data_IF_912159221447
#
_entry.id   IF_912159221447
#
_cell.length_a   1.000
_cell.length_b   1.000
_cell.length_c   1.000
_cell.angle_alpha   90.00
_cell.angle_beta   90.00
_cell.angle_gamma   90.00
#
_symmetry.space_group_name_H-M   'P 1'
#
loop_
_entity.id
_entity.type
_entity.pdbx_description
1 polymer ?
#
# COMPACT_ATOMS: atom_id res chain seq x y z
N UNK A 1 -8.67 -32.26 -11.14
CA UNK A 1 -8.10 -31.12 -10.79
C UNK A 1 -7.68 -30.36 -12.10
N UNK A 2 -8.61 -29.20 -12.91
CA UNK A 2 -8.57 -28.55 -13.95
C UNK A 2 -7.16 -27.66 -13.86
N UNK A 3 -6.04 -27.90 -14.41
CA UNK A 3 -5.03 -27.15 -14.93
C UNK A 3 -5.88 -25.76 -15.30
N UNK A 4 -6.24 -24.86 -14.20
CA UNK A 4 -6.39 -23.74 -14.46
C UNK A 4 -5.06 -22.77 -14.97
N UNK A 5 -4.34 -23.29 -15.63
CA UNK A 5 -3.21 -22.32 -16.74
C UNK A 5 -4.09 -21.12 -16.76
N UNK A 6 -4.19 -20.01 -15.89
CA UNK A 6 -4.92 -18.67 -16.54
C UNK A 6 -3.63 -18.37 -17.31
N UNK A 7 -3.40 -17.74 -18.62
CA UNK A 7 -2.21 -17.14 -19.92
C UNK A 7 -1.78 -16.10 -19.20
N UNK A 8 -2.82 -15.39 -18.31
CA UNK A 8 -2.12 -14.11 -17.84
C UNK A 8 -1.34 -13.93 -16.73
N UNK A 9 -1.49 -15.52 -15.59
CA UNK A 9 -0.85 -15.92 -14.72
C UNK A 9 0.82 -16.11 -14.63
N UNK A 10 1.51 -15.43 -15.33
CA UNK A 10 3.09 -15.69 -15.74
C UNK A 10 3.81 -14.83 -14.55
N UNK A 11 4.68 -15.30 -13.05
CA UNK A 11 4.94 -14.55 -12.47
C UNK A 11 6.23 -13.17 -12.95
N UNK A 12 6.72 -14.16 -14.55
CA UNK A 12 7.88 -13.22 -15.24
C UNK A 12 7.49 -11.96 -15.85
N UNK A 13 5.94 -12.68 -16.33
CA UNK A 13 5.58 -11.84 -17.33
C UNK A 13 5.12 -10.42 -16.53
N UNK A 14 4.00 -10.85 -15.11
CA UNK A 14 3.55 -9.97 -14.44
C UNK A 14 4.58 -9.14 -13.83
N UNK A 15 5.95 -9.62 -13.73
CA UNK A 15 7.27 -8.48 -13.61
C UNK A 15 7.11 -7.55 -14.19
N UNK A 16 7.29 -7.96 -15.33
CA UNK A 16 7.74 -7.55 -16.68
C UNK A 16 6.71 -6.55 -17.11
N UNK A 17 5.62 -6.84 -17.13
CA UNK A 17 4.10 -5.65 -17.94
C UNK A 17 3.79 -4.97 -16.93
N UNK A 18 3.43 -5.52 -15.58
CA UNK A 18 2.43 -4.52 -14.79
C UNK A 18 2.66 -2.80 -14.45
N UNK A 19 1.89 -2.02 -15.27
CA UNK A 19 2.14 -0.53 -15.18
C UNK A 19 2.20 -0.15 -13.84
N UNK A 20 1.90 1.02 -13.28
CA UNK A 20 2.28 1.95 -12.15
C UNK A 20 0.65 1.77 -11.99
N UNK A 21 -0.26 2.13 -12.99
CA UNK A 21 -1.67 1.82 -12.01
C UNK A 21 -2.48 0.99 -11.90
N UNK A 22 -1.84 0.05 -12.83
CA UNK A 22 -2.14 -1.70 -12.30
C UNK A 22 -1.89 -2.02 -10.82
N UNK A 23 -0.28 -1.89 -10.65
CA UNK A 23 0.19 -1.94 -9.26
C UNK A 23 -0.83 -1.13 -8.13
N UNK A 24 -1.19 0.57 -8.60
CA UNK A 24 -2.03 0.87 -7.85
C UNK A 24 -3.43 0.40 -7.36
N UNK A 25 -3.95 -0.39 -8.72
CA UNK A 25 -5.10 -1.20 -8.35
C UNK A 25 -4.65 -2.70 -7.85
N UNK A 26 -3.67 -2.89 -7.65
CA UNK A 26 -3.09 -4.26 -6.50
C UNK A 26 -3.28 -3.42 -5.64
N UNK A 27 -2.98 -2.26 -4.82
CA UNK A 27 -2.73 -1.78 -3.56
C UNK A 27 -4.20 -1.68 -3.29
N UNK A 28 -4.92 -1.31 -3.73
CA UNK A 28 -6.31 -0.60 -3.75
C UNK A 28 -7.58 -2.04 -3.43
N UNK A 29 -7.36 -3.11 -3.72
CA UNK A 29 -8.14 -4.18 -3.69
C UNK A 29 -7.35 -5.71 -3.13
N UNK A 30 -6.70 -5.45 -2.25
CA UNK A 30 -6.04 -6.30 -1.65
C UNK A 30 -6.52 -7.59 -0.90
N UNK A 31 -7.33 -7.96 -1.61
CA UNK A 31 -8.02 -9.66 -1.66
C UNK A 31 -7.85 -10.21 -2.87
N UNK A 32 -7.92 -11.33 -3.09
CA UNK A 32 -8.28 -12.57 -4.35
C UNK A 32 -9.72 -12.79 -4.42
N UNK A 33 -10.50 -11.62 -3.72
CA UNK A 33 -11.99 -11.92 -3.70
C UNK A 33 -12.30 -10.44 -4.69
N UNK A 34 -12.29 -10.57 -5.52
CA UNK A 34 -12.08 -9.32 -6.20
C UNK A 34 -13.90 -8.14 -5.86
N UNK A 35 -14.25 -9.00 -5.26
CA UNK A 35 -15.60 -8.44 -4.67
C UNK A 35 -15.47 -7.18 -3.92
N UNK A 36 -14.18 -7.38 -2.84
CA UNK A 36 -14.51 -6.72 -2.18
C UNK A 36 -13.13 -6.04 -1.66
N UNK A 37 -13.17 -4.15 -1.53
CA UNK A 37 -12.19 -3.64 -1.55
C UNK A 37 -11.30 -3.71 -0.60
N UNK A 38 -9.91 -3.35 -0.41
CA UNK A 38 -9.10 -3.11 0.80
C UNK A 38 -8.53 -2.40 0.43
N UNK A 39 -8.01 -1.27 2.03
CA UNK A 39 -7.05 -0.51 2.13
C UNK A 39 -5.73 -0.72 2.82
N UNK A 40 -5.72 -1.84 3.08
CA UNK A 40 -4.40 -2.40 4.29
C UNK A 40 -3.16 -1.65 3.67
N UNK A 41 -2.60 -1.52 2.44
CA UNK A 41 -1.39 -0.95 2.07
C UNK A 41 -1.18 0.86 2.27
N UNK A 42 -2.67 0.99 2.89
CA UNK A 42 -2.74 2.71 3.32
C UNK A 42 -2.96 2.96 4.74
N UNK A 43 -2.74 2.13 5.44
CA UNK A 43 -3.45 2.35 6.63
C UNK A 43 -2.87 3.48 7.46
N UNK A 44 -1.70 3.44 6.78
CA UNK A 44 -0.76 4.76 7.14
C UNK A 44 -1.75 6.19 7.34
N UNK A 45 -2.05 6.54 6.16
CA UNK A 45 -2.74 7.62 6.52
C UNK A 45 -4.50 7.85 7.06
N UNK A 46 -5.22 6.54 6.57
CA UNK A 46 -6.47 5.77 6.94
C UNK A 46 -6.90 5.58 8.89
N UNK A 47 -5.76 5.79 9.51
CA UNK A 47 -5.85 5.53 10.93
C UNK A 47 -5.84 6.94 11.73
N UNK A 48 -6.20 8.27 10.76
CA UNK A 48 -5.64 9.86 11.47
C UNK A 48 -6.88 9.86 11.76
N UNK A 49 -7.55 10.36 13.37
CA UNK A 49 -6.02 10.61 14.35
C UNK A 49 -5.64 9.46 14.54
N UNK A 50 -6.52 8.51 15.09
CA UNK A 50 -6.27 7.31 15.74
C UNK A 50 -6.36 6.60 15.04
N UNK A 51 -6.09 4.87 15.65
CA UNK A 51 -6.67 3.52 15.10
C UNK A 51 -8.29 3.74 15.33
N UNK A 52 -9.14 4.45 16.20
CA UNK A 52 -10.40 4.09 16.98
C UNK A 52 -11.18 4.90 16.27
N UNK A 53 -10.64 5.91 15.38
CA UNK A 53 -11.44 6.64 14.37
C UNK A 53 -11.40 6.02 12.92
N UNK A 54 -10.54 4.99 12.63
CA UNK A 54 -11.19 3.76 11.77
C UNK A 54 -11.77 3.01 11.60
N UNK A 55 -12.53 2.60 12.92
CA UNK A 55 -13.37 1.79 12.93
C UNK A 55 -14.98 2.74 12.88
N UNK A 56 -14.79 3.88 13.38
CA UNK A 56 -15.80 4.72 13.50
C UNK A 56 -16.13 5.03 11.76
N UNK A 57 -15.31 5.08 10.65
CA UNK A 57 -15.68 5.96 9.51
C UNK A 57 -16.48 4.13 8.71
N UNK A 58 -17.60 4.59 8.14
CA UNK A 58 -18.44 3.98 7.22
C UNK A 58 -17.66 3.20 6.15
N UNK A 59 -16.76 4.71 5.42
CA UNK A 59 -15.26 3.78 4.56
C UNK A 59 -15.22 5.29 3.76
N UNK A 60 -14.42 5.18 2.80
CA UNK A 60 -13.76 5.77 2.24
C UNK A 60 -13.89 5.76 0.92
N UNK A 61 -13.78 6.58 0.30
CA UNK A 61 -13.96 7.79 -1.02
C UNK A 61 -12.43 7.52 -1.78
N UNK A 62 -12.06 6.64 -2.48
CA UNK A 62 -10.86 7.16 -2.77
C UNK A 62 -10.71 6.83 -4.66
N UNK A 63 -9.90 7.92 -4.94
CA UNK A 63 -9.42 8.21 -6.23
C UNK A 63 -8.20 8.10 -6.76
N UNK A 64 -7.73 8.46 -8.18
CA UNK A 64 -5.96 7.88 -8.25
C UNK A 64 -6.00 8.15 -9.77
N UNK A 65 -4.76 8.71 -9.80
CA UNK A 65 -4.09 9.14 -10.63
C UNK A 65 -4.64 10.59 -11.26
N UNK A 66 -4.88 11.33 -9.99
CA UNK A 66 -5.59 12.97 -10.53
C UNK A 66 -4.36 14.08 -10.55
N UNK A 67 -4.38 14.59 -11.46
CA UNK A 67 -3.42 15.65 -12.37
C UNK A 67 -3.76 17.16 -11.09
N UNK A 68 -2.46 17.52 -10.83
CA UNK A 68 -2.55 18.45 -10.05
C UNK A 68 -3.31 19.44 -10.19
N UNK A 69 -3.57 19.85 -11.62
CA UNK A 69 -4.08 20.93 -12.57
C UNK A 69 -5.91 20.27 -12.31
N UNK A 70 -6.13 19.22 -12.31
CA UNK A 70 -7.69 19.05 -11.63
C UNK A 70 -8.11 19.59 -10.52
N UNK A 71 -7.32 19.89 -9.76
CA UNK A 71 -7.77 20.34 -8.10
C UNK A 71 -7.10 21.76 -8.56
N UNK A 72 -6.73 22.46 -9.45
CA UNK A 72 -6.39 23.66 -9.44
C UNK A 72 -5.22 24.25 -8.59
N UNK A 73 -4.10 23.64 -8.25
CA UNK A 73 -3.16 23.92 -7.77
C UNK A 73 -2.59 24.63 -8.67
N UNK A 74 -1.53 25.16 -8.15
CA UNK A 74 -0.52 25.85 -8.69
C UNK A 74 0.58 25.18 -9.60
N UNK A 75 0.53 25.53 -10.89
CA UNK A 75 1.58 24.92 -11.47
C UNK A 75 2.81 25.04 -11.48
N UNK A 76 3.60 26.39 -10.65
CA UNK A 76 4.61 27.09 -10.73
C UNK A 76 5.62 26.01 -9.62
N UNK A 77 4.40 25.24 -8.96
CA UNK A 77 5.49 24.21 -8.15
C UNK A 77 6.39 22.60 -7.81
N UNK A 78 5.45 22.02 -9.05
CA UNK A 78 5.59 20.83 -9.50
C UNK A 78 5.17 20.41 -10.87
N UNK A 79 5.17 20.42 -12.06
CA UNK A 79 4.87 18.90 -12.67
C UNK A 79 4.17 18.14 -12.09
N UNK A 80 2.79 17.17 -12.20
CA UNK A 80 2.75 15.74 -11.63
C UNK A 80 1.14 15.47 -11.18
N UNK A 81 0.92 14.13 -11.56
CA UNK A 81 -0.22 13.54 -11.04
C UNK A 81 -0.09 13.16 -9.37
N UNK A 82 -1.37 12.89 -8.67
CA UNK A 82 -1.54 12.65 -7.36
C UNK A 82 -2.14 11.10 -7.31
N UNK A 83 -0.96 9.78 -6.89
CA UNK A 83 -1.15 8.68 -7.70
C UNK A 83 -2.67 8.00 -6.92
N UNK A 84 -3.22 8.46 -5.82
CA UNK A 84 -3.78 7.68 -4.54
C UNK A 84 -4.63 8.55 -3.68
N UNK A 85 -5.93 9.47 -3.83
CA UNK A 85 -6.77 9.98 -2.89
C UNK A 85 -7.88 9.45 -1.92
N UNK A 86 -7.41 9.38 -0.88
CA UNK A 86 -8.51 8.81 0.44
C UNK A 86 -9.18 9.81 1.33
N UNK A 87 -10.84 9.63 0.90
CA UNK A 87 -11.17 10.74 2.21
C UNK A 87 -12.75 10.10 2.94
N UNK A 88 -11.89 9.62 4.13
CA UNK A 88 -13.21 9.01 5.30
C UNK A 88 -14.01 10.06 5.21
N UNK A 89 -15.70 9.28 5.69
CA UNK A 89 -16.53 9.36 5.84
C UNK A 89 -17.37 8.43 6.52
N UNK A 90 -18.18 9.16 7.54
CA UNK A 90 -19.28 8.32 8.15
C UNK A 90 -20.78 8.79 7.87
N UNK A 91 -21.41 8.48 8.29
CA UNK A 91 -23.25 8.66 7.78
C UNK A 91 -23.71 9.74 7.74
N UNK A 92 -22.95 10.81 8.57
CA UNK A 92 -23.42 11.90 8.48
C UNK A 92 -22.75 12.94 7.67
N UNK A 93 -21.62 12.53 7.70
CA UNK A 93 -19.90 13.45 7.38
C UNK A 93 -19.09 12.64 6.91
N UNK A 94 -18.97 13.31 5.45
CA UNK A 94 -17.39 13.61 4.77
C UNK A 94 -16.36 14.42 5.76
N UNK A 95 -15.17 14.10 5.79
CA UNK A 95 -13.96 14.35 6.18
C UNK A 95 -13.01 15.28 5.60
N UNK A 96 -13.35 15.92 4.41
CA UNK A 96 -12.36 16.09 3.63
C UNK A 96 -10.61 16.92 4.06
N UNK A 97 -10.96 17.14 5.62
CA UNK A 97 -9.93 18.00 6.80
C UNK A 97 -9.25 16.27 7.14
N UNK A 98 -9.15 15.58 6.81
CA UNK A 98 -8.87 14.18 7.00
C UNK A 98 -8.00 13.85 5.72
N UNK A 99 -8.26 14.21 4.30
CA UNK A 99 -7.71 13.45 3.04
C UNK A 99 -6.49 13.33 3.06
N UNK A 100 -6.36 12.02 2.88
CA UNK A 100 -4.70 11.30 2.69
C UNK A 100 -4.23 11.33 1.26
N UNK A 101 -3.19 11.48 0.83
CA UNK A 101 -2.95 11.41 -0.39
C UNK A 101 -1.64 11.03 -0.47
N UNK A 102 -0.86 10.05 -1.12
CA UNK A 102 -0.12 9.01 -1.26
C UNK A 102 0.27 8.99 -2.33
N UNK A 103 1.76 9.09 -2.84
CA UNK A 103 2.93 9.33 -3.80
C UNK A 103 3.36 7.33 -3.97
N UNK A 104 3.33 7.01 -5.30
CA UNK A 104 3.92 5.44 -5.22
C UNK A 104 5.15 5.56 -6.09
N UNK A 105 6.06 4.73 -5.74
CA UNK A 105 7.32 4.02 -6.45
C UNK A 105 7.25 2.69 -6.92
N UNK A 106 7.23 2.58 -7.78
CA UNK A 106 7.74 0.99 -7.93
C UNK A 106 9.27 0.89 -8.62
N UNK A 107 9.93 -0.39 -7.97
CA UNK A 107 10.92 -0.86 -8.03
C UNK A 107 10.84 -2.20 -8.40
N UNK A 108 11.77 -2.31 -9.54
CA UNK A 108 11.78 -3.60 -10.61
C UNK A 108 13.25 -4.07 -10.61
N UNK A 109 13.89 -4.72 -9.11
CA UNK A 109 14.80 -5.26 -8.89
C UNK A 109 14.87 -6.90 -10.02
N UNK A 110 16.31 -6.93 -10.28
CA UNK A 110 16.78 -8.19 -11.41
C UNK A 110 17.32 -9.18 -10.09
N UNK A 111 17.53 -10.36 -10.48
CA UNK A 111 18.46 -11.23 -9.66
C UNK A 111 19.81 -10.66 -10.51
N UNK A 112 20.10 -10.32 -11.70
CA UNK A 112 21.45 -9.77 -11.69
C UNK A 112 21.90 -7.98 -11.16
N UNK A 113 20.85 -7.36 -10.61
CA UNK A 113 20.77 -5.96 -10.22
C UNK A 113 19.89 -6.12 -9.15
N UNK A 114 20.27 -6.93 -7.83
CA UNK A 114 19.18 -6.90 -6.82
C UNK A 114 18.65 -5.87 -5.78
N UNK A 115 20.20 -5.31 -5.76
CA UNK A 115 20.44 -3.94 -5.54
C UNK A 115 19.65 -2.41 -5.67
N UNK A 116 18.86 -2.82 -7.35
CA UNK A 116 18.54 -1.90 -7.67
C UNK A 116 17.36 -0.87 -7.14
N UNK A 117 17.38 0.95 -7.36
CA UNK A 117 16.28 1.61 -6.90
C UNK A 117 15.44 2.05 -7.77
N UNK A 118 14.30 2.75 -7.18
CA UNK A 118 13.58 3.69 -8.12
C UNK A 118 14.43 4.99 -8.62
N UNK A 119 14.27 5.17 -10.23
CA UNK A 119 15.13 6.25 -10.91
C UNK A 119 14.62 7.27 -9.63
N UNK A 120 13.77 7.87 -9.17
CA UNK A 120 13.75 8.67 -8.47
C UNK A 120 13.07 8.14 -6.62
N UNK A 121 13.43 8.49 -5.96
CA UNK A 121 13.02 8.14 -4.41
C UNK A 121 11.56 8.81 -4.11
N UNK A 122 10.82 9.29 -4.78
CA UNK A 122 9.31 10.07 -4.57
C UNK A 122 9.63 11.60 -3.76
N UNK A 123 10.14 11.29 -2.98
CA UNK A 123 10.81 12.34 -2.08
C UNK A 123 10.23 14.03 -2.25
N UNK A 124 10.76 14.38 -3.59
CA UNK A 124 10.68 15.68 -4.40
C UNK A 124 9.25 15.92 -4.61
N UNK A 125 8.02 14.78 -5.02
CA UNK A 125 6.62 15.07 -4.66
C UNK A 125 6.01 14.86 -3.81
N UNK A 126 6.50 13.34 -2.90
CA UNK A 126 6.09 13.68 -1.27
C UNK A 126 6.01 15.21 -0.72
N UNK A 127 6.93 16.06 -0.48
CA UNK A 127 7.38 17.16 -0.13
C UNK A 127 6.52 18.43 -0.89
N UNK A 128 5.81 18.29 -2.09
CA UNK A 128 5.43 18.58 -2.85
C UNK A 128 4.06 18.93 -2.39
N UNK A 129 3.35 17.50 -2.27
CA UNK A 129 2.24 17.87 -1.77
C UNK A 129 1.67 18.16 -0.62
N UNK A 130 3.10 17.80 0.78
CA UNK A 130 3.04 18.50 1.66
C UNK A 130 2.72 19.92 1.40
N UNK A 131 3.42 20.52 0.50
CA UNK A 131 3.81 22.10 0.52
C UNK A 131 2.44 23.07 -0.47
N UNK A 132 1.77 22.14 -0.78
CA UNK A 132 0.47 22.02 -1.44
C UNK A 132 -0.39 22.04 -0.41
N UNK A 133 -0.18 21.83 0.99
CA UNK A 133 -1.10 21.96 1.98
C UNK A 133 -2.45 21.06 2.47
N UNK A 134 -1.66 19.48 1.41
CA UNK A 134 -2.57 18.27 1.77
C UNK A 134 -2.45 18.05 3.25
N UNK A 135 -3.58 17.41 3.99
CA UNK A 135 -3.42 16.90 5.39
C UNK A 135 -2.60 15.93 5.94
N UNK A 136 -2.53 14.72 5.43
CA UNK A 136 -2.21 13.91 5.24
C UNK A 136 -1.84 13.02 4.25
N UNK A 137 -0.28 13.14 4.18
CA UNK A 137 0.58 12.77 3.28
C UNK A 137 1.44 11.53 3.13
N UNK A 138 1.62 10.84 2.52
CA UNK A 138 1.95 9.30 2.37
C UNK A 138 2.90 9.21 0.97
N UNK A 139 4.45 8.17 1.53
CA UNK A 139 4.82 7.86 0.54
C UNK A 139 5.44 6.38 0.82
N UNK A 140 5.01 5.61 -0.69
CA UNK A 140 4.72 4.33 -0.46
C UNK A 140 6.25 3.37 -1.82
N UNK A 141 6.37 2.93 -1.05
CA UNK A 141 7.38 2.21 -2.20
C UNK A 141 6.99 0.24 -2.43
N UNK A 142 7.36 -0.38 -3.58
CA UNK A 142 6.50 -1.03 -4.53
C UNK A 142 7.58 -2.00 -4.58
N UNK A 143 8.52 -2.76 -3.90
CA UNK A 143 9.19 -3.97 -4.79
C UNK A 143 8.41 -5.54 -5.24
N UNK A 144 8.71 -4.99 -6.76
CA UNK A 144 7.96 -5.88 -7.47
C UNK A 144 9.42 -6.81 -8.53
N UNK A 145 10.07 -7.88 -7.93
CA UNK A 145 11.22 -8.63 -7.77
C UNK A 145 10.82 -9.77 -9.73
N UNK A 146 11.92 -9.65 -10.26
CA UNK A 146 11.92 -11.11 -10.97
C UNK A 146 11.85 -12.22 -9.91
N UNK A 147 11.47 -13.76 -10.40
CA UNK A 147 11.06 -14.32 -9.81
C UNK A 147 12.01 -14.59 -9.14
N UNK A 148 12.39 -15.36 -8.07
CA UNK A 148 13.66 -16.76 -7.90
C UNK A 148 13.24 -18.08 -8.54
N UNK A 149 14.25 -18.71 -9.05
CA UNK A 149 13.82 -20.00 -9.48
C UNK A 149 13.94 -20.92 -7.69
N UNK A 150 13.42 -22.04 -8.32
CA UNK A 150 13.01 -22.95 -7.39
C UNK A 150 14.43 -23.07 -6.26
N UNK A 151 15.56 -23.36 -7.05
CA UNK A 151 16.79 -23.43 -6.19
C UNK A 151 17.17 -22.15 -5.33
N UNK A 152 16.90 -20.91 -5.85
CA UNK A 152 17.24 -19.85 -4.64
C UNK A 152 16.04 -19.52 -3.57
N UNK A 153 15.09 -20.33 -3.81
CA UNK A 153 13.92 -20.19 -2.64
C UNK A 153 14.31 -21.15 -1.37
N UNK A 154 14.14 -20.04 -0.18
CA UNK A 154 14.38 -21.13 0.80
C UNK A 154 13.02 -21.44 1.41
N UNK A 155 13.25 -22.70 2.26
CA UNK A 155 12.14 -22.95 3.50
C UNK A 155 12.27 -22.21 4.32
N UNK A 156 11.30 -21.85 4.70
CA UNK A 156 10.84 -21.13 6.46
C UNK A 156 9.82 -21.94 6.82
N UNK A 157 10.06 -22.31 8.30
CA UNK A 157 9.19 -22.84 9.23
C UNK A 157 8.06 -22.28 9.60
N UNK A 158 6.75 -22.87 8.99
CA UNK A 158 5.34 -22.29 8.94
C UNK A 158 4.49 -23.15 9.99
N UNK A 159 3.62 -22.69 11.21
CA UNK A 159 3.17 -23.13 11.85
C UNK A 159 1.46 -23.20 11.77
N UNK A 160 1.54 -24.31 11.24
CA UNK A 160 0.36 -24.71 10.99
C UNK A 160 -1.02 -24.37 11.95
N UNK A 161 -0.87 -24.06 13.09
CA UNK A 161 -1.52 -23.80 14.55
C UNK A 161 -2.50 -22.13 14.16
N UNK A 162 -3.67 -22.48 14.20
CA UNK A 162 -4.31 -21.31 13.75
C UNK A 162 -4.33 -20.31 15.44
N UNK A 163 -3.95 -18.93 15.39
CA UNK A 163 -3.68 -18.27 16.20
C UNK A 163 -4.85 -18.07 16.74
N UNK A 164 -5.07 -17.78 18.33
CA UNK A 164 -6.06 -17.54 19.01
C UNK A 164 -7.57 -18.33 18.86
N UNK A 165 -6.92 -19.64 18.26
CA UNK A 165 -8.15 -20.92 18.15
C UNK A 165 -8.45 -21.30 19.65
N UNK A 166 -7.81 -20.87 20.61
CA UNK A 166 -8.32 -21.55 22.20
C UNK A 166 -8.04 -23.44 21.83
N UNK A 167 -7.70 -23.62 21.16
CA UNK A 167 -6.91 -25.19 21.00
C UNK A 167 -5.74 -25.11 21.56
N UNK A 168 -5.57 -25.72 22.98
CA UNK A 168 -3.80 -26.30 23.44
C UNK A 168 -3.32 -27.24 22.43
N UNK A 169 -2.00 -27.23 22.70
CA UNK A 169 -1.13 -28.26 22.23
C UNK A 169 -1.82 -29.32 22.48
N UNK A 170 -2.07 -30.17 21.72
CA UNK A 170 -2.67 -31.88 21.61
C UNK A 170 -1.87 -32.68 22.45
N UNK A 171 -2.14 -33.35 23.77
CA UNK A 171 -1.51 -33.76 24.87
C UNK A 171 -0.69 -35.00 24.10
N UNK A 172 0.42 -35.11 24.32
CA UNK A 172 1.84 -35.46 23.88
C UNK A 172 2.58 -34.84 22.39
N UNK A 173 2.15 -33.43 21.99
CA UNK A 173 2.78 -32.62 20.80
C UNK A 173 3.26 -31.64 21.11
N UNK A 174 4.61 -31.54 20.45
CA UNK A 174 5.58 -30.16 20.74
C UNK A 174 5.34 -29.16 19.77
N UNK A 175 5.66 -28.03 20.03
CA UNK A 175 5.63 -26.76 18.84
C UNK A 175 5.92 -27.30 17.63
N UNK A 176 6.87 -27.94 17.61
CA UNK A 176 7.63 -28.66 16.68
C UNK A 176 7.01 -29.52 15.65
N UNK A 177 5.85 -29.95 16.23
CA UNK A 177 4.90 -31.13 15.18
C UNK A 177 4.33 -30.55 14.78
N UNK A 178 4.02 -28.83 14.90
CA UNK A 178 2.78 -27.95 13.97
C UNK A 178 3.85 -27.48 12.96
N UNK A 179 5.10 -27.14 12.71
CA UNK A 179 5.94 -26.88 11.83
C UNK A 179 5.76 -27.74 10.72
N UNK A 180 5.55 -26.63 9.94
CA UNK A 180 5.93 -27.39 8.01
C UNK A 180 6.68 -26.59 7.54
N UNK A 181 7.65 -27.07 6.27
CA UNK A 181 8.52 -26.54 5.39
C UNK A 181 7.59 -25.82 4.16
N UNK A 182 8.03 -24.43 4.51
CA UNK A 182 6.97 -23.51 3.58
C UNK A 182 8.18 -22.81 2.91
N UNK A 183 8.14 -23.53 1.24
CA UNK A 183 9.28 -22.71 0.44
C UNK A 183 8.88 -21.17 -0.15
N UNK A 184 9.54 -20.18 -0.10
CA UNK A 184 9.18 -18.79 -0.06
C UNK A 184 10.02 -17.92 -1.25
N UNK A 185 10.08 -17.46 -2.16
CA UNK A 185 10.25 -16.27 -2.57
C UNK A 185 10.64 -15.17 -1.96
N UNK A 186 11.90 -14.71 -0.90
CA UNK A 186 12.03 -13.91 0.11
C UNK A 186 12.25 -12.88 -1.10
N UNK A 187 12.48 -12.21 -1.65
CA UNK A 187 13.46 -11.47 -2.67
C UNK A 187 12.25 -10.06 -2.59
N UNK A 188 11.03 -10.10 -3.20
CA UNK A 188 10.13 -8.96 -2.69
C UNK A 188 10.42 -8.54 -1.37
N UNK A 189 10.19 -9.38 -0.17
CA UNK A 189 10.44 -9.01 1.23
C UNK A 189 12.24 -7.85 1.36
N UNK A 190 12.80 -8.44 0.74
CA UNK A 190 14.28 -8.02 0.99
C UNK A 190 14.40 -6.72 0.22
N UNK A 191 13.23 -6.61 -0.59
CA UNK A 191 14.18 -5.50 -1.72
C UNK A 191 13.16 -4.42 -1.11
N UNK A 192 12.28 -5.01 -0.63
CA UNK A 192 11.14 -3.86 0.03
C UNK A 192 11.89 -3.20 1.66
N UNK A 193 12.59 -4.52 2.05
CA UNK A 193 13.79 -4.46 3.51
C UNK A 193 14.38 -2.71 2.80
N UNK A 194 15.39 -3.15 2.28
CA UNK A 194 16.32 -2.11 1.70
C UNK A 194 15.76 -0.58 0.88
N UNK A 195 14.03 -0.62 0.31
CA UNK A 195 13.88 0.36 0.42
C UNK A 195 13.21 1.41 1.24
N UNK A 196 12.95 0.46 2.30
CA UNK A 196 13.01 1.34 3.97
C UNK A 196 13.58 2.15 4.35
N UNK A 197 15.06 1.27 5.08
CA UNK A 197 16.58 1.66 5.23
C UNK A 197 16.64 2.91 4.68
N UNK A 198 16.52 2.67 3.11
CA UNK A 198 17.21 3.84 1.85
C UNK A 198 16.25 5.16 2.47
N UNK A 199 14.32 5.00 2.73
CA UNK A 199 13.99 6.14 2.65
C UNK A 199 13.85 6.73 3.98
N UNK A 200 14.30 5.80 5.14
CA UNK A 200 14.99 6.47 6.05
C UNK A 200 16.67 7.24 6.54
N UNK A 201 17.06 6.90 5.67
CA UNK A 201 18.37 7.77 5.14
C UNK A 201 18.39 9.31 4.83
N UNK A 202 16.95 9.78 4.05
CA UNK A 202 16.34 11.35 3.78
C UNK A 202 15.72 12.03 4.60
N UNK A 203 15.50 11.76 5.82
CA UNK A 203 14.74 12.36 6.89
C UNK A 203 13.98 13.53 6.41
N UNK A 204 12.87 12.64 6.03
CA UNK A 204 11.62 13.43 5.45
C UNK A 204 10.80 13.63 6.78
N UNK A 205 10.51 15.00 6.75
CA UNK A 205 9.23 15.28 7.81
C UNK A 205 8.57 14.23 8.50
N UNK A 206 8.41 14.23 9.85
CA UNK A 206 7.84 13.00 10.25
C UNK A 206 6.99 12.82 10.07
N UNK A 207 5.82 14.02 10.09
CA UNK A 207 4.34 13.94 9.42
C UNK A 207 4.30 12.95 8.47
N UNK A 208 5.11 12.80 7.46
CA UNK A 208 5.01 12.05 6.15
C UNK A 208 5.05 10.82 6.71
N UNK A 209 4.02 9.74 6.32
CA UNK A 209 4.38 8.63 6.76
C UNK A 209 4.99 7.66 5.44
N UNK A 210 5.29 6.88 5.40
CA UNK A 210 6.87 6.14 4.47
C UNK A 210 6.68 4.31 5.02
N UNK A 211 6.26 3.85 4.08
CA UNK A 211 5.60 2.94 3.82
C UNK A 211 6.44 1.65 2.88
N UNK A 212 7.02 0.33 3.10
CA UNK A 212 7.61 0.08 1.67
C UNK A 212 7.21 -1.31 1.59
N UNK A 213 6.36 -2.22 0.22
CA UNK A 213 5.80 -3.41 -0.52
C UNK A 213 6.09 -3.87 -0.63
N UNK A 214 6.68 -5.75 -0.65
CA UNK A 214 7.42 -6.32 -1.75
C UNK A 214 6.04 -6.84 -2.30
N UNK A 215 5.75 -7.05 -3.57
CA UNK A 215 4.92 -7.84 -4.26
C UNK A 215 5.49 -9.72 -4.42
N UNK A 216 4.65 -10.52 -4.19
CA UNK A 216 5.25 -12.12 -4.67
C UNK A 216 3.58 -12.27 -5.26
N UNK A 217 4.17 -12.98 -6.44
CA UNK A 217 2.85 -13.62 -7.08
C UNK A 217 3.45 -15.10 -7.70
N UNK A 218 2.05 -15.64 -7.64
CA UNK A 218 1.81 -17.06 -7.28
C UNK A 218 0.83 -17.54 -8.19
N UNK A 219 1.27 -18.62 -9.30
CA UNK A 219 0.74 -19.43 -10.14
C UNK A 219 -1.11 -19.82 -10.58
N UNK A 220 -1.38 -19.48 -9.25
CA UNK A 220 -2.47 -19.79 -8.73
C UNK A 220 -3.80 -18.38 -8.53
N UNK A 221 -2.81 -17.05 -9.24
CA UNK A 221 -3.82 -16.03 -9.43
C UNK A 221 -3.64 -15.17 -7.80
N UNK A 222 -2.96 -15.84 -6.86
CA UNK A 222 -2.44 -15.24 -5.47
C UNK A 222 -1.22 -14.41 -5.35
N UNK A 223 -1.76 -13.01 -4.97
CA UNK A 223 -0.71 -12.22 -5.12
C UNK A 223 -0.57 -12.04 -3.33
N UNK A 224 0.78 -11.80 -3.16
CA UNK A 224 1.26 -11.88 -1.37
C UNK A 224 1.60 -10.36 -1.27
N UNK A 225 1.74 -9.65 -0.43
CA UNK A 225 2.14 -8.83 -0.07
C UNK A 225 3.36 -8.90 0.80
N UNK A 226 4.75 -8.79 1.13
CA UNK A 226 5.34 -8.51 1.97
C UNK A 226 5.91 -7.82 2.63
N UNK A 227 5.94 -7.41 3.61
CA UNK A 227 6.14 -6.12 4.39
C UNK A 227 6.87 -5.89 5.50
N UNK A 228 7.92 -5.14 6.20
CA UNK A 228 8.43 -4.97 7.12
C UNK A 228 7.93 -3.99 7.94
N UNK A 229 6.77 -3.26 7.85
CA UNK A 229 5.94 -2.69 8.34
C UNK A 229 6.12 -2.16 9.75
N UNK A 230 5.81 -3.58 10.09
CA UNK A 230 5.85 -3.74 11.45
C UNK A 230 6.32 -3.41 13.10
N UNK A 231 7.73 -3.47 12.08
CA UNK A 231 8.79 -3.21 12.37
C UNK A 231 9.48 -1.50 12.31
N UNK A 232 8.32 -0.98 11.83
CA UNK A 232 8.32 0.50 11.31
C UNK A 232 7.36 1.36 11.31
N UNK A 233 6.20 0.85 12.10
CA UNK A 233 5.07 1.36 12.42
C UNK A 233 5.33 2.52 12.72
N UNK A 234 5.72 3.21 13.34
CA UNK A 234 5.91 4.53 13.94
C UNK A 234 6.24 5.71 12.33
N UNK A 235 6.98 4.54 11.70
CA UNK A 235 7.80 5.56 10.48
C UNK A 235 6.67 5.56 9.40
N UNK A 236 5.85 4.51 9.22
CA UNK A 236 5.00 4.19 8.60
C UNK A 236 3.52 5.47 8.69
N UNK A 237 2.95 5.77 10.24
CA UNK A 237 2.07 6.45 10.50
C UNK A 237 2.10 7.70 9.97
N UNK A 238 0.95 8.60 9.14
CA UNK A 238 0.97 9.90 9.01
C UNK A 238 0.83 10.33 9.97
N UNK A 239 0.98 11.67 9.85
CA UNK A 239 0.80 12.96 11.19
C UNK A 239 -0.13 14.20 10.39
N UNK A 240 -0.59 15.04 11.00
CA UNK A 240 -1.39 15.99 10.60
C UNK A 240 0.27 16.64 9.84
N UNK A 241 -0.22 17.45 8.88
CA UNK A 241 0.61 18.35 8.36
C UNK A 241 0.84 19.37 8.58
N UNK A 242 1.64 20.06 9.34
CA UNK A 242 1.89 21.02 9.62
C UNK A 242 1.51 22.25 9.09
N UNK A 243 1.34 22.14 6.83
CA UNK A 243 1.41 23.57 6.48
C UNK A 243 0.09 23.05 5.64
N UNK A 244 -0.73 22.14 6.34
CA UNK A 244 -2.47 21.90 5.31
C UNK A 244 -2.55 23.63 5.11
N UNK A 245 -3.54 23.63 4.00
CA UNK A 245 -3.82 24.77 3.58
C UNK A 245 -5.70 24.95 3.62
N UNK A 246 -6.19 25.32 4.28
CA UNK A 246 -7.74 25.40 4.39
C UNK A 246 -8.27 25.78 2.51
N UNK A 247 -7.36 26.23 1.93
CA UNK A 247 -8.09 26.34 0.55
C UNK A 247 -7.80 25.30 -0.54
N UNK A 248 -6.62 24.17 0.10
CA UNK A 248 -6.23 22.85 -0.36
C UNK A 248 -7.53 22.18 -0.28
N UNK A 249 -7.81 21.99 0.64
CA UNK A 249 -8.81 21.45 1.93
C UNK A 249 -10.53 21.70 0.43
N UNK A 250 -10.49 22.90 0.56
CA UNK A 250 -11.46 23.34 -0.20
C UNK A 250 -11.78 23.00 -1.52
N UNK A 251 -10.27 22.71 -2.37
CA UNK A 251 -10.21 22.48 -3.98
C UNK A 251 -10.46 21.09 -3.56
N UNK A 252 -10.00 20.17 -2.98
CA UNK A 252 -10.38 18.60 -2.90
C UNK A 252 -11.75 18.44 -2.77
N UNK A 253 -12.57 19.08 -1.64
CA UNK A 253 -14.10 19.15 -1.90
C UNK A 253 -14.73 19.56 -3.26
N UNK A 254 -14.35 20.61 -3.60
CA UNK A 254 -15.22 21.11 -4.77
C UNK A 254 -14.89 20.10 -6.05
N UNK A 255 -13.43 19.28 -6.17
CA UNK A 255 -13.02 18.98 -7.34
C UNK A 255 -14.62 16.90 -7.17
N UNK A 256 -14.35 16.46 -5.79
CA UNK A 256 -15.20 15.62 -5.01
C UNK A 256 -16.74 16.48 -5.57
N UNK A 257 -17.40 17.25 -5.21
CA UNK A 257 -18.60 17.37 -5.60
C UNK A 257 -19.04 17.71 -6.96
N UNK A 258 -17.49 18.18 -8.07
CA UNK A 258 -17.97 17.95 -9.83
C UNK A 258 -17.66 16.57 -9.95
N UNK A 259 -16.56 16.01 -9.36
CA UNK A 259 -16.07 14.66 -10.43
C UNK A 259 -16.78 13.30 -9.22
N UNK A 260 -18.02 13.35 -8.59
CA UNK A 260 -18.05 12.47 -7.91
C UNK A 260 -17.96 10.59 -8.36
N UNK A 261 -18.34 10.79 -9.62
CA UNK A 261 -18.30 9.36 -10.49
C UNK A 261 -16.77 8.84 -10.43
N UNK A 262 -15.61 10.17 -10.53
CA UNK A 262 -14.18 9.71 -10.28
C UNK A 262 -13.65 8.98 -9.60
N UNK A 263 -14.60 8.94 -8.08
CA UNK A 263 -14.03 8.24 -6.43
C UNK A 263 -15.02 7.30 -6.44
N UNK A 264 -14.04 5.82 -5.89
CA UNK A 264 -14.86 4.64 -5.86
C UNK A 264 -15.09 4.96 -4.42
N UNK A 265 -16.45 4.46 -4.29
CA UNK A 265 -16.83 4.23 -2.45
C UNK A 265 -16.43 2.51 -1.97
N UNK A 266 -15.80 2.68 -1.24
CA UNK A 266 -15.05 1.51 -0.53
C UNK A 266 -15.49 1.53 1.28
N UNK A 267 -16.40 0.80 1.40
CA UNK A 267 -16.89 0.32 2.88
C UNK A 267 -16.07 -0.07 3.53
N UNK A 268 -16.29 0.54 4.82
CA UNK A 268 -15.18 -0.30 6.03
C UNK A 268 -16.17 -1.38 6.68
N UNK A 269 -16.84 -1.49 6.88
CA UNK A 269 -17.54 -3.42 7.05
C UNK A 269 -18.50 -3.53 6.09
N UNK A 270 -18.23 -5.20 6.68
CA UNK A 270 -19.14 -5.85 6.22
C UNK A 270 -20.31 -6.17 6.77
N UNK A 271 -21.70 -5.92 5.76
CA UNK A 271 -23.22 -6.27 6.49
C UNK A 271 -23.29 -7.32 7.17
N UNK A 272 -23.35 -6.97 8.56
CA UNK A 272 -24.18 -8.13 9.47
C UNK A 272 -25.36 -8.85 8.71
#
# INVERSE_FOLDING_TARGET
MKNNENPLFNGDRIYKSLTENEVIDLLLNWNNNREKSDLRSFLSGIFYPDQKAYFEYEGFYVTKTILRDELKLEKNKKPGDIDVIIIPFTKTKIYFERTSVYEIKIVRPTRKNPGRNANSLGVTQALGLAEDGFPLVGLIHVSITEPLPEEEKVDIKFSTLKANSGLGKEEGKSFDDYLIDVRMDQFAWWSSENQIKRLMTLQLPDFIGISSYGLEFYEDDRMLICTSDVCHQKLAACCFNPKTLQLTILKIKNHFLKNKSKYKLMLNRMPE
#
